data_IF_918844329028
#
_entry.id   IF_918844329028
#
_cell.length_a   1.000
_cell.length_b   1.000
_cell.length_c   1.000
_cell.angle_alpha   90.00
_cell.angle_beta   90.00
_cell.angle_gamma   90.00
#
_symmetry.space_group_name_H-M   'P 1'
#
loop_
_entity.id
_entity.type
_entity.pdbx_description
1 polymer ?
#
# COMPACT_ATOMS: atom_id res chain seq x y z
N UNK A 1 14.58 9.32 4.00
CA UNK A 1 13.72 10.38 3.84
C UNK A 1 13.16 10.22 2.28
N UNK A 2 12.61 9.31 1.89
CA UNK A 2 12.55 8.98 0.59
C UNK A 2 10.70 8.19 0.58
N UNK A 3 10.56 8.46 2.37
CA UNK A 3 8.72 8.32 2.32
C UNK A 3 7.90 9.34 1.90
N UNK A 4 8.68 10.60 2.01
CA UNK A 4 7.93 11.83 1.53
C UNK A 4 7.25 12.16 0.08
N UNK A 5 8.19 11.38 -0.29
CA UNK A 5 8.03 11.75 -2.13
C UNK A 5 6.70 10.79 -2.39
N UNK A 6 6.94 9.88 -2.57
CA UNK A 6 5.44 9.19 -3.42
C UNK A 6 3.91 9.20 -2.59
N UNK A 7 4.46 9.44 -1.44
CA UNK A 7 2.67 9.27 -1.02
C UNK A 7 2.40 10.99 -1.47
N UNK A 8 3.17 11.78 -1.05
CA UNK A 8 2.77 13.25 -1.29
C UNK A 8 2.79 13.37 -2.56
N UNK A 9 3.38 12.81 -4.00
CA UNK A 9 2.99 12.85 -5.61
C UNK A 9 1.43 12.19 -5.38
N UNK A 10 1.19 11.35 -4.34
CA UNK A 10 0.18 10.41 -5.35
C UNK A 10 -1.02 11.43 -4.77
N UNK A 11 -0.62 12.53 -3.68
CA UNK A 11 -1.22 13.47 -3.23
C UNK A 11 -1.55 14.58 -3.95
N UNK A 12 -1.04 14.63 -5.19
CA UNK A 12 -0.63 15.71 -5.82
C UNK A 12 -1.90 16.37 -7.13
N UNK A 13 -2.77 16.90 -7.14
CA UNK A 13 -3.77 17.33 -7.46
C UNK A 13 -5.56 16.52 -6.54
N UNK A 14 -5.10 15.85 -5.94
CA UNK A 14 -5.89 15.45 -4.59
C UNK A 14 -6.67 15.75 -3.67
N UNK A 15 -7.19 16.49 -3.18
CA UNK A 15 -7.63 17.16 -2.09
C UNK A 15 -8.08 16.56 -0.61
N UNK A 16 -7.59 16.54 -0.02
CA UNK A 16 -7.88 15.93 1.51
C UNK A 16 -8.83 16.16 1.96
N UNK A 17 -9.78 15.38 2.60
CA UNK A 17 -11.32 16.10 3.31
C UNK A 17 -10.64 16.92 4.53
N UNK A 18 -12.04 17.93 4.73
CA UNK A 18 -11.43 19.03 5.94
C UNK A 18 -11.07 18.38 6.96
N UNK A 19 -10.71 19.23 7.52
CA UNK A 19 -9.47 19.03 8.90
C UNK A 19 -8.71 17.31 9.04
N UNK A 20 -8.45 16.63 7.72
CA UNK A 20 -7.53 16.17 7.48
C UNK A 20 -6.45 16.68 7.11
N UNK A 21 -4.68 16.19 7.53
CA UNK A 21 -3.65 16.32 7.46
C UNK A 21 -3.02 15.36 6.01
N UNK A 22 -1.72 15.35 6.13
CA UNK A 22 -1.03 14.96 4.86
C UNK A 22 -0.52 13.68 6.11
N UNK A 23 0.30 14.17 6.91
CA UNK A 23 0.54 13.00 7.64
C UNK A 23 -0.14 12.04 8.24
N UNK A 24 -1.59 12.64 8.26
CA UNK A 24 -2.77 11.55 9.30
C UNK A 24 -3.35 10.55 8.15
N UNK A 25 -3.26 11.33 6.56
CA UNK A 25 -2.87 9.85 5.61
C UNK A 25 -1.86 9.26 5.25
N UNK A 26 -0.89 9.66 5.71
CA UNK A 26 0.70 8.64 5.56
C UNK A 26 0.86 7.59 6.60
N UNK A 27 0.17 8.10 7.59
CA UNK A 27 -0.05 7.47 8.98
C UNK A 27 -1.77 6.20 8.41
N UNK A 28 -2.77 6.59 7.99
CA UNK A 28 -3.60 5.91 7.61
C UNK A 28 -2.83 4.85 6.48
N UNK A 29 -2.78 5.50 5.57
CA UNK A 29 -1.76 4.45 4.38
C UNK A 29 -1.02 3.38 5.33
N UNK A 30 -0.21 3.99 6.07
CA UNK A 30 0.65 2.52 6.77
C UNK A 30 -0.26 2.13 7.06
N UNK A 31 -0.96 2.12 8.23
CA UNK A 31 -1.96 0.97 8.92
C UNK A 31 -2.79 0.32 7.89
N UNK A 32 -3.39 1.10 6.71
CA UNK A 32 -3.92 0.23 5.84
C UNK A 32 -2.71 -1.13 5.96
N UNK A 33 -1.73 -0.93 5.15
CA UNK A 33 -0.32 -2.07 4.58
C UNK A 33 -0.59 -2.98 6.22
N UNK A 34 -0.28 -2.36 6.93
CA UNK A 34 0.01 -3.30 8.39
C UNK A 34 -1.41 -4.28 8.51
N UNK A 35 -2.95 -3.59 8.23
CA UNK A 35 -3.78 -4.57 7.94
C UNK A 35 -3.97 -5.40 6.68
N UNK A 36 -3.50 -5.41 5.72
CA UNK A 36 -3.69 -5.88 4.67
C UNK A 36 -2.47 -7.31 4.13
N UNK A 37 -1.31 -6.24 4.74
CA UNK A 37 -0.08 -7.55 5.00
C UNK A 37 -0.50 -8.19 6.22
N UNK A 38 -0.98 -8.11 7.17
CA UNK A 38 -0.84 -8.70 8.47
C UNK A 38 0.47 -8.78 9.08
N UNK A 39 1.28 -7.25 8.81
CA UNK A 39 2.55 -6.96 9.53
C UNK A 39 2.42 -6.94 11.26
N UNK A 40 3.69 -6.94 11.92
CA UNK A 40 3.29 -6.35 13.32
C UNK A 40 3.51 -4.86 13.36
N UNK A 41 2.71 -3.98 13.76
CA UNK A 41 2.44 -2.60 14.03
C UNK A 41 3.48 -1.70 14.59
N UNK A 42 3.99 -2.48 15.46
CA UNK A 42 4.72 -2.11 16.61
C UNK A 42 6.42 -2.69 15.60
N UNK A 43 6.35 -3.42 15.18
CA UNK A 43 8.00 -3.44 14.07
C UNK A 43 7.85 -2.72 13.21
N UNK A 44 6.85 -1.99 12.13
CA UNK A 44 6.77 -1.45 11.45
C UNK A 44 6.90 -0.01 11.45
N UNK A 45 6.59 0.15 13.17
CA UNK A 45 7.00 1.82 13.75
C UNK A 45 8.51 2.10 13.71
N UNK A 46 8.96 1.08 14.11
CA UNK A 46 10.72 1.25 14.42
C UNK A 46 11.29 1.14 13.22
N UNK A 47 10.80 0.45 11.99
CA UNK A 47 11.65 0.25 10.79
C UNK A 47 12.29 1.51 10.46
N UNK A 48 13.56 1.76 10.18
CA UNK A 48 13.62 3.42 9.40
C UNK A 48 14.09 3.50 7.85
N UNK A 49 13.26 2.45 7.39
CA UNK A 49 13.22 2.52 5.91
C UNK A 49 11.82 2.96 5.26
N UNK A 50 11.52 3.02 3.82
CA UNK A 50 10.58 3.57 3.38
C UNK A 50 9.73 2.41 2.99
N UNK A 51 8.21 2.79 3.20
CA UNK A 51 6.75 1.67 3.13
C UNK A 51 7.20 0.92 2.02
N UNK A 52 7.63 2.23 0.92
CA UNK A 52 8.13 0.97 -0.15
C UNK A 52 8.99 0.24 -0.67
N UNK A 53 10.10 0.64 0.40
CA UNK A 53 11.21 -0.45 0.43
C UNK A 53 10.60 -2.03 0.99
N UNK A 54 10.15 -1.41 2.23
CA UNK A 54 9.31 -2.53 3.28
C UNK A 54 8.47 -3.26 2.34
N UNK A 55 7.70 -2.94 1.49
CA UNK A 55 6.80 -3.52 0.62
C UNK A 55 7.78 -4.49 -0.40
N UNK A 56 8.72 -3.43 -1.04
CA UNK A 56 9.26 -4.23 -1.83
C UNK A 56 10.04 -5.45 -1.42
N UNK A 57 10.94 -5.59 -0.42
CA UNK A 57 11.61 -6.53 0.47
C UNK A 57 10.26 -7.38 0.96
N UNK A 58 9.19 -7.56 1.53
CA UNK A 58 8.13 -8.28 2.11
C UNK A 58 8.05 -9.28 0.58
N UNK A 59 7.15 -8.25 -0.70
CA UNK A 59 6.78 -9.02 -1.86
C UNK A 59 8.63 -9.97 -2.60
N UNK A 60 9.64 -9.37 -2.66
CA UNK A 60 10.43 -10.27 -2.59
C UNK A 60 10.80 -11.31 -2.30
N UNK A 61 10.66 -11.34 -0.47
CA UNK A 61 10.43 -12.64 0.32
C UNK A 61 9.69 -13.27 -0.35
N UNK A 62 7.77 -13.10 -0.12
CA UNK A 62 7.11 -13.54 -0.56
C UNK A 62 7.09 -14.15 -1.79
N UNK A 63 7.87 -14.06 -2.64
CA UNK A 63 7.44 -14.83 -4.30
C UNK A 63 8.63 -15.82 -4.10
N UNK A 64 10.01 -15.86 -3.16
CA UNK A 64 10.54 -17.12 -2.95
C UNK A 64 10.05 -17.91 -2.19
N UNK A 65 9.43 -17.83 -0.86
CA UNK A 65 9.22 -18.38 0.44
C UNK A 65 8.19 -18.53 0.34
N UNK A 66 6.93 -17.51 0.51
CA UNK A 66 5.76 -18.04 0.87
C UNK A 66 4.89 -16.78 -0.37
N UNK A 67 4.35 -17.78 -1.55
CA UNK A 67 3.62 -17.18 -2.46
C UNK A 67 2.20 -16.95 -1.83
N UNK A 68 2.18 -18.31 -1.61
CA UNK A 68 0.18 -18.36 -0.82
C UNK A 68 0.12 -16.71 -0.36
N UNK A 69 1.08 -16.75 0.60
CA UNK A 69 0.72 -15.72 1.47
C UNK A 69 0.84 -14.28 0.93
N UNK A 70 1.59 -13.93 0.03
CA UNK A 70 1.49 -13.13 -0.69
C UNK A 70 0.47 -12.80 -1.37
N UNK A 71 0.11 -14.11 -2.21
CA UNK A 71 -1.16 -13.28 -3.23
C UNK A 71 -2.57 -13.00 -2.17
N UNK A 72 -2.22 -13.52 -1.06
CA UNK A 72 -3.65 -13.44 0.01
C UNK A 72 -3.35 -11.74 0.24
N UNK A 73 -2.26 -11.21 0.32
CA UNK A 73 -1.95 -9.94 0.37
C UNK A 73 -2.74 -8.97 -0.73
N UNK A 74 -2.50 -9.37 -1.32
CA UNK A 74 -2.72 -8.75 -2.72
C UNK A 74 -4.32 -8.89 -2.85
N UNK A 75 -5.17 -10.13 -2.75
CA UNK A 75 -6.47 -9.84 -2.50
C UNK A 75 -7.01 -9.32 -1.78
N UNK A 76 -6.69 -8.78 -0.24
CA UNK A 76 -7.08 -8.24 0.47
C UNK A 76 -6.54 -6.08 -0.22
N UNK A 77 -5.66 -6.26 -0.44
CA UNK A 77 -5.31 -4.49 -1.30
C UNK A 77 -6.32 -4.56 -2.74
N UNK A 78 -7.29 -5.42 -2.93
CA UNK A 78 -7.67 -5.62 -4.41
C UNK A 78 -6.74 -5.38 -5.87
N UNK A 79 -5.58 -5.46 -5.21
CA UNK A 79 -5.02 -5.65 -6.14
C UNK A 79 -5.05 -5.62 -7.92
N UNK A 80 -5.94 -6.67 -8.43
CA UNK A 80 -6.53 -7.31 -9.13
C UNK A 80 -5.63 -8.33 -9.67
N UNK A 81 -5.96 -9.63 -9.98
CA UNK A 81 -5.27 -11.07 -10.41
C UNK A 81 -4.97 -11.17 -11.71
N UNK A 82 -5.49 -10.41 -12.48
CA UNK A 82 -4.70 -9.95 -14.30
C UNK A 82 -3.74 -8.81 -13.88
N UNK A 83 -3.61 -7.82 -13.17
CA UNK A 83 -2.83 -6.99 -12.62
C UNK A 83 -1.25 -7.81 -12.24
N UNK A 84 -1.48 -8.40 -11.01
CA UNK A 84 -0.56 -9.36 -10.96
C UNK A 84 0.42 -9.93 -11.33
N UNK A 85 -0.68 -10.75 -12.66
CA UNK A 85 0.06 -11.92 -13.71
C UNK A 85 0.68 -10.60 -14.82
N UNK A 86 -0.21 -9.86 -15.36
CA UNK A 86 0.67 -9.07 -16.14
C UNK A 86 1.96 -8.65 -15.93
N UNK A 87 2.03 -7.80 -14.64
CA UNK A 87 3.29 -7.30 -14.25
C UNK A 87 4.52 -8.75 -13.38
N UNK A 88 4.07 -9.99 -13.53
CA UNK A 88 5.14 -10.86 -13.28
C UNK A 88 5.28 -11.59 -14.32
N UNK A 89 4.33 -11.23 -15.44
CA UNK A 89 4.55 -12.19 -16.74
C UNK A 89 5.46 -11.24 -17.44
N UNK A 90 5.74 -10.06 -17.45
CA UNK A 90 6.65 -9.03 -18.53
C UNK A 90 7.97 -8.31 -17.34
N UNK A 91 7.95 -8.81 -16.57
CA UNK A 91 9.41 -8.24 -15.72
C UNK A 91 9.96 -8.99 -14.44
N UNK A 92 11.15 -9.34 -14.62
CA UNK A 92 11.98 -10.14 -14.33
C UNK A 92 11.75 -9.83 -12.57
N UNK A 93 11.98 -11.03 -11.71
CA UNK A 93 11.84 -10.57 -10.39
C UNK A 93 12.07 -9.61 -9.55
N UNK A 94 12.75 -9.21 -9.70
CA UNK A 94 13.08 -7.57 -8.75
C UNK A 94 12.17 -6.36 -9.72
N UNK A 95 12.31 -6.99 -10.65
CA UNK A 95 11.61 -5.46 -11.72
C UNK A 95 9.83 -5.75 -10.84
N UNK A 96 9.57 -7.15 -11.32
CA UNK A 96 8.15 -6.71 -10.59
C UNK A 96 8.02 -7.22 -9.32
N UNK A 97 8.59 -6.81 -8.27
CA UNK A 97 8.66 -6.93 -6.78
C UNK A 97 8.52 -5.29 -6.52
N UNK A 98 9.45 -4.52 -7.09
CA UNK A 98 9.08 -3.05 -7.37
C UNK A 98 7.82 -2.13 -7.81
N UNK A 99 7.79 -2.63 -9.00
CA UNK A 99 5.91 -2.97 -9.50
C UNK A 99 5.03 -2.65 -8.40
N UNK A 100 4.97 -4.25 -7.93
CA UNK A 100 3.86 -4.69 -6.91
C UNK A 100 3.93 -4.27 -6.04
N UNK A 101 5.25 -3.64 -5.71
CA UNK A 101 5.10 -2.23 -4.45
C UNK A 101 4.71 -1.06 -4.28
N UNK A 102 5.06 -0.70 -5.96
CA UNK A 102 4.06 0.76 -5.93
C UNK A 102 3.02 0.29 -6.10
N UNK A 103 1.96 -0.47 -7.00
CA UNK A 103 0.98 -0.45 -6.89
C UNK A 103 0.45 -1.04 -5.82
N UNK A 104 1.17 -1.39 -4.64
CA UNK A 104 -0.01 -2.12 -3.09
C UNK A 104 -0.20 -0.36 -2.69
N UNK A 105 1.26 0.03 -2.61
CA UNK A 105 1.03 1.50 -2.01
C UNK A 105 -0.06 2.49 -3.16
N UNK A 106 0.29 2.53 -3.84
CA UNK A 106 -1.04 3.38 -4.98
C UNK A 106 -2.60 2.50 -4.16
N UNK A 107 -2.58 1.37 -4.32
CA UNK A 107 -4.24 0.88 -3.94
C UNK A 107 -4.54 0.96 -2.65
N UNK A 108 -3.63 0.82 -1.51
CA UNK A 108 -3.89 1.61 -0.30
C UNK A 108 -3.87 2.74 -0.14
N UNK A 109 -3.12 3.92 -0.16
CA UNK A 109 -3.61 5.23 -0.71
C UNK A 109 -5.34 5.82 -1.51
N UNK A 110 -5.14 4.55 -2.83
CA UNK A 110 -7.00 4.90 -3.19
C UNK A 110 -7.66 4.50 -1.78
N UNK A 111 -7.56 3.09 -0.88
CA UNK A 111 -8.63 3.00 -0.58
C UNK A 111 -8.51 3.56 1.02
N UNK A 112 -7.95 4.63 1.49
CA UNK A 112 -7.77 5.17 2.88
C UNK A 112 -8.38 6.61 1.94
N UNK A 113 -7.60 6.94 1.16
CA UNK A 113 -8.64 8.34 0.24
C UNK A 113 -10.02 8.18 0.55
N UNK A 114 -10.22 7.11 -1.02
CA UNK A 114 -11.78 6.79 -0.91
C UNK A 114 -12.94 6.67 0.47
N UNK A 115 -12.32 5.64 1.62
CA UNK A 115 -12.87 5.83 2.71
C UNK A 115 -12.76 6.97 3.07
N UNK A 116 -12.06 8.45 3.28
CA UNK A 116 -12.20 9.17 4.00
C UNK A 116 -13.19 10.23 3.28
N UNK A 117 -13.45 10.32 2.24
CA UNK A 117 -14.30 11.04 1.28
C UNK A 117 -15.45 10.49 0.82
N UNK A 118 -15.34 9.59 0.96
CA UNK A 118 -16.79 8.83 0.93
C UNK A 118 -17.49 7.91 2.18
N UNK A 119 -16.78 7.48 2.81
CA UNK A 119 -16.82 6.41 4.17
C UNK A 119 -17.57 7.04 5.30
N UNK A 120 -17.80 8.39 5.03
CA UNK A 120 -18.49 9.20 6.29
C UNK A 120 -19.78 9.42 6.22
N UNK A 121 -20.75 8.75 4.97
CA UNK A 121 -21.79 9.28 4.23
C UNK A 121 -22.96 7.99 4.80
N UNK A 122 -22.36 6.96 5.83
CA UNK A 122 -23.19 5.89 6.34
C UNK A 122 -23.66 6.23 8.22
N UNK A 123 -23.24 7.21 8.93
CA UNK A 123 -22.92 7.82 10.02
C UNK A 123 -24.82 8.56 10.13
N UNK A 124 -25.07 8.58 9.19
CA UNK A 124 -26.43 9.78 8.82
C UNK A 124 -27.80 9.05 8.88
N UNK A 125 -28.10 7.99 9.50
CA UNK A 125 -29.56 7.79 9.22
C UNK A 125 -30.46 6.93 10.87
#
# INVERSE_FOLDING_TARGET
MENETALTHWLDGRNLPEGRSVEAFKQAVQQQLVKDFQWDAERVAEVRISLLQLLEDEINWGMDRNPTGLFACFYRLDLGEAVIREVMDWNERPQAAAKLAELSLERAAQKVWLRWTFGAVDSAT
#
